data_IF_286619919056
#
_entry.id   IF_286619919056
#
_cell.length_a   1.000
_cell.length_b   1.000
_cell.length_c   1.000
_cell.angle_alpha   90.00
_cell.angle_beta   90.00
_cell.angle_gamma   90.00
#
_symmetry.space_group_name_H-M   'P 1'
#
loop_
_entity.id
_entity.type
_entity.pdbx_description
1 polymer ?
#
# COMPACT_ATOMS: atom_id res chain seq x y z
N UNK A 1 -42.59 46.82 38.62
CA UNK A 1 -43.20 46.29 37.39
C UNK A 1 -42.14 46.65 36.12
N UNK A 2 -42.23 45.74 35.31
CA UNK A 2 -41.17 45.85 34.39
C UNK A 2 -40.72 44.80 33.35
N UNK A 3 -41.67 43.22 33.00
CA UNK A 3 -41.01 42.74 32.19
C UNK A 3 -40.54 43.03 31.14
N UNK A 4 -39.47 42.87 31.23
CA UNK A 4 -38.57 42.78 29.73
C UNK A 4 -38.56 41.45 28.76
N UNK A 5 -39.82 41.58 27.59
CA UNK A 5 -39.88 40.48 26.92
C UNK A 5 -38.74 39.17 26.48
N UNK A 6 -39.05 37.94 26.09
CA UNK A 6 -38.08 37.22 25.18
C UNK A 6 -38.51 37.41 23.90
N UNK A 7 -37.03 37.76 23.40
CA UNK A 7 -36.95 37.98 22.07
C UNK A 7 -36.73 36.15 21.96
N UNK A 8 -37.90 36.06 20.95
CA UNK A 8 -37.97 34.67 20.20
C UNK A 8 -37.28 34.85 18.52
N UNK A 9 -36.29 34.88 18.23
CA UNK A 9 -36.13 34.44 16.85
C UNK A 9 -36.72 33.38 15.77
N UNK A 10 -37.28 33.72 15.25
CA UNK A 10 -38.13 32.93 13.99
C UNK A 10 -37.13 32.63 12.99
N UNK A 11 -36.51 31.84 13.10
CA UNK A 11 -35.71 31.16 11.93
C UNK A 11 -36.33 30.77 10.83
N UNK A 12 -36.67 31.24 9.51
CA UNK A 12 -37.39 30.40 8.36
C UNK A 12 -36.68 29.06 7.85
N UNK A 13 -37.90 28.13 7.68
CA UNK A 13 -37.46 27.28 7.30
C UNK A 13 -37.14 27.14 5.29
N UNK A 14 -35.85 27.07 5.00
CA UNK A 14 -35.07 26.81 3.56
C UNK A 14 -36.41 25.33 2.77
N UNK A 15 -36.47 26.02 1.42
CA UNK A 15 -37.38 24.91 0.77
C UNK A 15 -35.94 23.88 0.41
N UNK A 16 -36.69 23.06 0.26
CA UNK A 16 -36.16 21.60 -0.11
C UNK A 16 -35.86 21.46 -1.61
N UNK A 17 -35.17 20.99 -1.83
CA UNK A 17 -34.05 21.13 -3.33
C UNK A 17 -34.38 19.54 -3.85
N UNK A 18 -35.36 19.81 -4.78
CA UNK A 18 -36.29 18.64 -5.51
C UNK A 18 -34.57 17.80 -5.85
N UNK A 19 -34.59 16.49 -5.75
CA UNK A 19 -33.81 15.18 -5.94
C UNK A 19 -34.37 15.24 -7.61
N UNK A 20 -32.82 15.95 -8.24
CA UNK A 20 -33.67 15.02 -9.59
C UNK A 20 -32.79 13.84 -9.93
N UNK A 21 -33.99 13.25 -11.23
CA UNK A 21 -33.88 12.05 -10.71
C UNK A 21 -33.11 12.08 -12.04
N UNK A 22 -31.39 11.64 -11.93
CA UNK A 22 -30.79 11.75 -13.59
C UNK A 22 -31.40 10.14 -13.98
N UNK A 23 -32.32 10.50 -14.76
CA UNK A 23 -32.48 9.07 -15.98
C UNK A 23 -31.01 8.73 -16.64
N UNK A 24 -30.56 7.75 -16.02
CA UNK A 24 -29.25 7.13 -16.75
C UNK A 24 -29.86 7.12 -17.89
N UNK A 25 -28.78 6.98 -19.50
CA UNK A 25 -29.26 6.58 -20.29
C UNK A 25 -28.82 4.95 -20.72
N UNK A 26 -29.58 4.19 -20.96
CA UNK A 26 -29.26 2.63 -21.19
C UNK A 26 -28.30 3.33 -22.27
N UNK A 27 -27.18 2.94 -22.19
CA UNK A 27 -26.17 2.34 -22.89
C UNK A 27 -25.85 1.24 -23.43
N UNK A 28 -26.56 0.60 -24.25
CA UNK A 28 -26.38 -1.11 -24.57
C UNK A 28 -25.18 -1.20 -25.14
N UNK A 29 -24.54 -1.99 -24.54
CA UNK A 29 -22.98 -2.46 -24.89
C UNK A 29 -23.02 -3.27 -26.29
N UNK A 30 -22.64 -2.98 -27.17
CA UNK A 30 -21.86 -4.19 -28.55
C UNK A 30 -21.84 -5.53 -28.14
N UNK A 31 -21.43 -5.48 -27.62
CA UNK A 31 -21.19 -6.98 -26.80
C UNK A 31 -21.81 -8.26 -26.70
N UNK A 32 -22.56 -8.22 -27.89
CA UNK A 32 -23.60 -9.33 -28.14
C UNK A 32 -22.49 -10.98 -28.64
N UNK A 33 -21.05 -11.02 -28.70
CA UNK A 33 -20.23 -11.51 -29.02
C UNK A 33 -19.37 -12.59 -28.49
N UNK A 34 -20.02 -12.79 -26.83
CA UNK A 34 -18.85 -13.22 -26.30
C UNK A 34 -19.62 -14.88 -25.60
N UNK A 35 -20.64 -15.20 -25.81
CA UNK A 35 -21.31 -16.37 -25.43
C UNK A 35 -20.71 -17.79 -26.02
N UNK A 36 -19.04 -18.06 -26.54
CA UNK A 36 -18.03 -19.14 -26.74
C UNK A 36 -17.36 -19.36 -25.87
N UNK A 37 -16.66 -18.69 -24.89
CA UNK A 37 -16.04 -19.02 -23.90
C UNK A 37 -16.04 -19.94 -22.96
N UNK A 38 -17.23 -20.92 -22.72
CA UNK A 38 -17.43 -21.71 -21.66
C UNK A 38 -17.56 -22.46 -22.40
N UNK A 39 -15.94 -23.25 -22.83
CA UNK A 39 -15.10 -24.80 -23.08
C UNK A 39 -13.89 -24.75 -23.12
N UNK A 40 -13.34 -24.30 -21.30
CA UNK A 40 -12.19 -24.26 -20.69
C UNK A 40 -12.08 -25.83 -20.92
N UNK A 41 -11.54 -26.63 -20.97
CA UNK A 41 -10.61 -28.05 -20.74
C UNK A 41 -10.18 -27.98 -19.33
N UNK A 42 -10.79 -28.74 -18.43
CA UNK A 42 -10.14 -28.82 -17.01
C UNK A 42 -8.81 -28.54 -16.89
N UNK A 43 -8.22 -27.37 -16.52
CA UNK A 43 -6.91 -27.74 -15.81
C UNK A 43 -6.37 -28.16 -14.73
N UNK A 44 -5.84 -29.61 -15.05
CA UNK A 44 -5.35 -29.92 -13.89
C UNK A 44 -4.65 -29.77 -12.46
N UNK A 45 -5.30 -29.69 -11.75
CA UNK A 45 -4.75 -29.71 -10.09
C UNK A 45 -3.41 -29.71 -10.77
N UNK A 46 -2.30 -28.99 -10.45
CA UNK A 46 -0.76 -29.02 -10.88
C UNK A 46 -1.04 -28.80 -9.10
N UNK A 47 -0.55 -29.94 -9.27
CA UNK A 47 0.53 -30.31 -7.56
C UNK A 47 1.43 -29.14 -7.32
N UNK A 48 1.14 -28.25 -6.83
CA UNK A 48 2.19 -27.54 -6.35
C UNK A 48 3.04 -28.18 -5.53
N UNK A 49 3.85 -28.23 -6.39
CA UNK A 49 5.52 -29.15 -5.58
C UNK A 49 5.79 -28.18 -4.49
N UNK A 50 5.73 -28.89 -3.57
CA UNK A 50 5.82 -28.39 -1.85
C UNK A 50 7.13 -28.35 -1.95
N UNK A 51 7.90 -27.67 -2.40
CA UNK A 51 9.29 -26.88 -1.95
C UNK A 51 8.42 -26.30 -0.66
N UNK A 52 9.58 -26.86 0.56
CA UNK A 52 9.39 -25.56 1.81
C UNK A 52 9.69 -24.60 1.37
N UNK A 53 8.61 -23.43 1.30
CA UNK A 53 9.63 -21.96 1.09
C UNK A 53 9.89 -21.99 2.79
N UNK A 54 11.41 -21.99 2.79
CA UNK A 54 11.74 -21.48 3.82
C UNK A 54 11.41 -19.90 3.75
N UNK A 55 10.92 -19.33 4.50
CA UNK A 55 10.87 -17.69 4.39
C UNK A 55 11.67 -17.23 3.94
N UNK A 56 12.15 -16.80 2.92
CA UNK A 56 13.34 -16.07 2.39
C UNK A 56 13.03 -14.36 3.27
N UNK A 57 14.52 -14.24 3.65
CA UNK A 57 14.78 -13.07 4.31
C UNK A 57 15.63 -12.39 3.67
N UNK A 58 15.75 -10.97 4.39
CA UNK A 58 16.82 -10.33 3.27
C UNK A 58 17.51 -9.36 4.28
N UNK A 59 18.98 -8.40 3.22
CA UNK A 59 19.79 -7.62 4.46
C UNK A 59 19.24 -6.36 3.46
N UNK A 60 19.15 -5.22 4.32
CA UNK A 60 19.38 -3.99 3.60
C UNK A 60 20.11 -3.12 3.91
N UNK A 61 20.15 -2.45 2.71
CA UNK A 61 21.57 -0.98 3.00
C UNK A 61 20.43 -0.02 3.32
N UNK A 62 20.91 0.57 4.90
CA UNK A 62 19.96 2.23 5.20
C UNK A 62 20.17 2.75 4.44
N UNK A 63 21.38 2.69 3.75
CA UNK A 63 21.46 4.03 2.55
C UNK A 63 21.20 3.91 1.29
N UNK A 64 21.58 3.04 0.35
CA UNK A 64 21.02 3.01 -1.26
C UNK A 64 19.78 2.35 -0.91
N UNK A 65 19.42 1.82 -0.30
CA UNK A 65 18.18 1.06 -0.19
C UNK A 65 18.26 -0.71 -1.23
N UNK A 66 19.65 -0.95 -1.41
CA UNK A 66 19.62 -1.95 -2.00
C UNK A 66 18.99 -3.23 -0.65
N UNK A 67 18.55 -4.20 -1.78
CA UNK A 67 18.34 -5.49 -0.60
C UNK A 67 19.31 -6.46 -1.08
N UNK A 68 19.75 -7.44 -0.30
CA UNK A 68 20.51 -8.73 -0.40
C UNK A 68 19.62 -10.12 -0.33
N UNK A 69 19.12 -10.82 -0.69
CA UNK A 69 19.21 -12.49 0.06
C UNK A 69 20.05 -12.45 1.32
N UNK A 70 19.23 -12.54 2.69
CA UNK A 70 20.32 -13.43 3.81
C UNK A 70 21.54 -14.67 3.36
N UNK A 71 20.81 -15.60 2.60
CA UNK A 71 21.63 -17.05 2.12
C UNK A 71 22.73 -16.08 1.45
N UNK A 72 23.38 -15.14 0.93
CA UNK A 72 24.37 -14.57 0.15
C UNK A 72 25.67 -14.07 1.02
N UNK A 73 25.00 -13.83 2.67
CA UNK A 73 26.16 -13.52 3.48
C UNK A 73 27.16 -12.53 3.35
N UNK A 74 25.83 -11.77 2.48
CA UNK A 74 26.88 -10.21 2.56
C UNK A 74 26.59 -9.43 3.88
N UNK A 75 27.48 -9.10 4.35
CA UNK A 75 27.77 -8.17 5.55
C UNK A 75 27.61 -6.37 5.30
N UNK A 76 28.13 -5.93 4.41
CA UNK A 76 28.42 -5.09 4.01
C UNK A 76 27.48 -4.60 2.12
N UNK A 77 27.16 -3.32 2.40
CA UNK A 77 27.26 -3.02 1.10
C UNK A 77 27.92 -2.89 -0.24
N UNK A 78 27.58 -3.05 -1.18
CA UNK A 78 28.93 -3.21 -2.27
C UNK A 78 28.99 -1.52 -3.36
N UNK A 79 27.55 -1.24 -2.96
CA UNK A 79 27.63 0.26 -3.11
C UNK A 79 28.15 1.54 -2.71
N UNK A 80 28.31 1.26 -1.10
CA UNK A 80 28.26 2.56 -0.03
C UNK A 80 29.16 1.96 0.93
N UNK A 81 29.86 0.80 1.32
CA UNK A 81 30.40 -0.01 2.38
C UNK A 81 29.72 -0.12 3.80
N UNK A 82 28.32 0.74 3.60
CA UNK A 82 27.89 0.42 4.83
C UNK A 82 27.09 -0.76 5.27
N UNK A 83 27.44 -1.15 7.06
CA UNK A 83 26.71 -2.49 6.86
C UNK A 83 25.75 -2.50 6.56
N UNK A 84 24.94 -4.20 6.30
CA UNK A 84 23.41 -4.50 5.83
C UNK A 84 22.90 -4.32 6.96
N UNK A 85 21.46 -3.92 7.23
CA UNK A 85 20.48 -4.42 8.43
C UNK A 85 20.33 -5.78 7.83
N UNK A 86 20.31 -6.58 8.92
CA UNK A 86 19.84 -8.20 8.96
C UNK A 86 18.32 -8.77 9.63
N UNK A 87 18.18 -7.21 10.58
CA UNK A 87 16.77 -7.46 11.40
C UNK A 87 16.45 -5.42 10.83
N UNK A 88 14.94 -5.56 11.09
CA UNK A 88 14.40 -4.39 11.82
C UNK A 88 15.12 -3.80 13.31
N UNK A 89 15.94 -2.47 13.15
CA UNK A 89 16.28 -1.62 14.25
C UNK A 89 15.65 -1.48 15.29
N UNK A 90 13.87 -1.66 15.09
CA UNK A 90 13.24 -1.08 15.92
C UNK A 90 12.54 -2.55 16.48
N UNK A 91 12.57 -3.63 15.89
CA UNK A 91 11.50 -4.47 16.42
C UNK A 91 12.48 -5.97 16.25
N UNK A 92 13.60 -6.04 15.87
CA UNK A 92 14.81 -7.35 15.88
C UNK A 92 14.23 -8.22 14.40
N UNK A 93 12.75 -8.04 14.01
CA UNK A 93 12.87 -9.29 13.44
C UNK A 93 13.11 -8.90 11.74
N UNK A 94 13.26 -10.57 11.28
CA UNK A 94 13.96 -10.58 10.10
C UNK A 94 13.00 -9.65 8.68
N UNK A 95 13.98 -8.86 8.37
CA UNK A 95 13.17 -8.36 6.68
C UNK A 95 12.43 -9.56 5.78
N UNK A 96 11.74 -9.51 6.01
CA UNK A 96 11.11 -10.29 4.44
C UNK A 96 9.99 -9.33 3.44
N UNK A 97 10.01 -7.97 3.86
CA UNK A 97 9.53 -7.44 2.51
C UNK A 97 10.77 -6.21 2.24
N UNK A 98 11.80 -6.67 0.99
CA UNK A 98 13.17 -5.91 1.06
C UNK A 98 12.86 -4.57 0.47
N UNK A 99 11.25 -4.22 -0.58
CA UNK A 99 11.17 -3.04 -1.09
C UNK A 99 10.38 -1.83 -0.04
N UNK A 100 9.58 -2.68 0.84
CA UNK A 100 9.14 -1.52 2.04
C UNK A 100 9.88 -0.39 2.45
N UNK A 101 9.37 0.89 2.82
CA UNK A 101 10.44 1.69 3.19
C UNK A 101 10.33 1.36 4.87
N UNK A 102 9.15 0.71 5.45
CA UNK A 102 9.08 0.65 7.30
C UNK A 102 8.64 -0.59 7.69
N UNK A 103 8.81 -1.20 8.44
CA UNK A 103 8.65 -2.16 8.92
C UNK A 103 7.01 -2.50 9.41
N UNK A 104 6.48 -3.75 8.79
CA UNK A 104 5.88 -4.09 8.28
C UNK A 104 5.07 -4.58 9.83
N UNK A 105 5.64 -4.68 10.97
CA UNK A 105 5.63 -5.17 12.25
C UNK A 105 5.70 -3.62 13.08
N UNK A 106 6.79 -2.77 13.17
CA UNK A 106 6.02 -1.93 14.07
C UNK A 106 6.24 -0.44 13.66
N UNK A 107 6.58 -0.51 12.40
CA UNK A 107 6.38 1.12 11.35
C UNK A 107 7.59 1.32 11.42
N UNK A 108 8.50 1.00 12.10
CA UNK A 108 10.12 1.83 12.14
C UNK A 108 10.53 1.61 10.85
N UNK A 109 11.24 3.18 9.96
CA UNK A 109 12.05 3.24 9.18
C UNK A 109 12.83 2.33 8.69
N UNK A 110 13.52 1.12 7.66
CA UNK A 110 14.50 0.60 7.73
C UNK A 110 15.92 1.78 7.37
N UNK A 111 15.36 2.82 6.31
CA UNK A 111 16.77 3.63 6.10
C UNK A 111 15.63 5.22 6.56
N UNK A 112 17.16 5.87 7.43
CA UNK A 112 16.25 7.01 6.80
C UNK A 112 16.34 7.92 5.99
N UNK A 113 15.52 8.90 5.68
CA UNK A 113 15.45 9.67 4.14
C UNK A 113 17.23 9.86 3.75
N UNK A 114 17.61 9.50 2.69
CA UNK A 114 19.14 10.12 2.47
C UNK A 114 18.98 11.60 2.16
N UNK A 115 19.94 12.68 2.66
CA UNK A 115 19.97 13.62 2.14
C UNK A 115 20.08 14.09 1.54
N UNK A 116 18.72 14.46 0.66
CA UNK A 116 18.55 14.60 -0.91
C UNK A 116 19.96 15.30 -1.86
N UNK A 117 20.74 14.20 -2.26
CA UNK A 117 21.76 15.02 -2.96
C UNK A 117 21.46 16.85 -3.67
N UNK A 118 22.59 17.36 -3.04
CA UNK A 118 22.37 18.72 -3.19
C UNK A 118 22.57 18.82 -5.18
N UNK A 119 21.80 19.45 -5.83
CA UNK A 119 22.38 20.03 -7.41
C UNK A 119 23.30 20.30 -7.02
N UNK A 120 24.83 20.03 -7.14
CA UNK A 120 26.05 20.70 -7.15
C UNK A 120 25.75 22.18 -7.99
N UNK A 121 26.42 23.06 -6.73
CA UNK A 121 26.74 24.28 -7.05
C UNK A 121 27.94 24.70 -8.06
#
# INVERSE_FOLDING_TARGET
MGRLALLFEAATPLPQGKREKNDLPTVHPPFALVARYLSSPKLGARKESGVPRNPVSYHLCPRCGRAVPAQTQEVFCVNDGTRLLTACPGCAQPIRSPYSQFCPRCGQAYAAPLPRPQPGL
#
